data_IF_062262545550
#
_entry.id   IF_062262545550
#
_cell.length_a   1.000
_cell.length_b   1.000
_cell.length_c   1.000
_cell.angle_alpha   90.00
_cell.angle_beta   90.00
_cell.angle_gamma   90.00
#
_symmetry.space_group_name_H-M   'P 1'
#
loop_
_entity.id
_entity.type
_entity.pdbx_description
1 polymer ?
#
# COMPACT_ATOMS: atom_id res chain seq x y z
N UNK A 1 68.28 -43.93 -67.24
CA UNK A 1 67.44 -44.32 -68.14
C UNK A 1 66.11 -45.35 -68.18
N UNK A 2 64.96 -45.36 -67.71
CA UNK A 2 64.21 -46.28 -68.30
C UNK A 2 64.33 -46.80 -69.73
N UNK A 3 64.88 -47.74 -70.13
CA UNK A 3 64.13 -47.95 -72.24
C UNK A 3 63.10 -48.81 -72.20
N UNK A 4 62.55 -48.05 -72.62
CA UNK A 4 60.96 -48.58 -72.88
C UNK A 4 60.75 -48.99 -74.94
N UNK A 5 60.56 -50.15 -74.98
CA UNK A 5 60.48 -51.13 -76.07
C UNK A 5 58.56 -50.84 -76.33
N UNK A 6 58.68 -50.49 -77.62
CA UNK A 6 56.76 -50.07 -78.18
C UNK A 6 56.68 -51.56 -78.46
N UNK A 7 56.86 -52.46 -78.60
CA UNK A 7 56.35 -53.58 -79.50
C UNK A 7 55.31 -53.59 -78.90
N UNK A 8 54.62 -53.09 -77.85
CA UNK A 8 53.47 -53.91 -77.35
C UNK A 8 52.36 -52.37 -77.36
N UNK A 9 52.63 -51.28 -77.63
CA UNK A 9 52.24 -50.07 -77.72
C UNK A 9 52.14 -49.30 -76.33
N UNK A 10 52.22 -47.77 -76.76
CA UNK A 10 51.67 -46.85 -75.20
C UNK A 10 50.17 -46.99 -74.69
N UNK A 11 50.28 -47.67 -73.31
CA UNK A 11 49.12 -48.18 -72.43
C UNK A 11 49.11 -46.94 -71.62
N UNK A 12 48.20 -46.36 -72.02
CA UNK A 12 47.27 -45.24 -70.92
C UNK A 12 46.45 -45.23 -69.57
N UNK A 13 46.76 -45.45 -68.70
CA UNK A 13 46.52 -45.99 -67.74
C UNK A 13 45.03 -44.43 -67.28
N UNK A 14 43.56 -45.20 -66.43
CA UNK A 14 42.97 -44.64 -65.51
C UNK A 14 43.58 -43.97 -64.53
N UNK A 15 43.91 -42.92 -63.89
CA UNK A 15 44.26 -42.20 -62.46
C UNK A 15 42.75 -42.34 -61.50
N UNK A 16 43.34 -42.58 -59.94
CA UNK A 16 41.95 -42.53 -59.33
C UNK A 16 40.97 -41.52 -59.41
N UNK A 17 41.73 -40.18 -60.12
CA UNK A 17 40.41 -39.41 -59.74
C UNK A 17 40.99 -39.04 -62.04
N UNK A 18 41.05 -39.38 -62.52
CA UNK A 18 41.57 -38.86 -64.15
C UNK A 18 40.79 -40.50 -64.97
N UNK A 19 40.24 -40.14 -66.17
CA UNK A 19 40.00 -41.55 -66.80
C UNK A 19 41.10 -41.06 -68.41
N UNK A 20 41.41 -41.86 -68.72
CA UNK A 20 42.31 -41.76 -69.83
C UNK A 20 41.87 -42.18 -71.26
N UNK A 21 42.05 -41.42 -71.82
CA UNK A 21 41.26 -41.84 -73.56
C UNK A 21 42.06 -41.42 -74.54
N UNK A 22 41.73 -42.45 -75.72
CA UNK A 22 42.70 -42.01 -77.07
C UNK A 22 41.79 -41.58 -78.00
N UNK A 23 41.35 -40.64 -78.96
CA UNK A 23 40.97 -40.54 -80.11
C UNK A 23 41.13 -40.67 -81.12
N UNK A 24 40.38 -40.93 -81.96
CA UNK A 24 40.60 -41.47 -83.60
C UNK A 24 41.90 -40.59 -83.90
N UNK A 25 42.38 -39.51 -84.05
CA UNK A 25 43.42 -38.86 -84.57
C UNK A 25 44.74 -39.27 -84.04
N UNK A 26 44.84 -39.92 -82.68
CA UNK A 26 45.77 -40.19 -81.24
C UNK A 26 46.13 -39.54 -80.79
N UNK A 27 45.09 -38.72 -80.15
CA UNK A 27 45.09 -37.18 -79.35
C UNK A 27 44.46 -38.12 -78.29
N UNK A 28 46.01 -37.89 -76.77
CA UNK A 28 45.22 -38.96 -75.31
C UNK A 28 44.56 -37.50 -74.63
N UNK A 29 43.66 -37.85 -73.65
CA UNK A 29 42.78 -37.55 -73.04
C UNK A 29 42.71 -37.35 -71.86
N UNK A 30 43.11 -36.66 -70.59
CA UNK A 30 42.93 -37.13 -69.41
C UNK A 30 41.39 -36.00 -68.76
N UNK A 31 40.15 -37.07 -68.79
CA UNK A 31 39.34 -36.46 -68.54
C UNK A 31 39.06 -36.30 -67.06
N UNK A 32 38.64 -35.26 -65.74
CA UNK A 32 38.56 -35.36 -64.26
C UNK A 32 37.39 -35.97 -64.01
N UNK A 33 37.51 -37.07 -63.45
CA UNK A 33 36.23 -37.21 -62.47
C UNK A 33 35.58 -36.65 -61.53
N UNK A 34 34.48 -35.17 -62.43
CA UNK A 34 34.12 -34.69 -61.19
C UNK A 34 32.97 -35.32 -60.13
N UNK A 35 32.81 -34.87 -59.20
CA UNK A 35 31.53 -35.62 -58.36
C UNK A 35 31.28 -33.72 -57.92
N UNK A 36 29.64 -33.69 -57.34
CA UNK A 36 29.33 -32.58 -56.70
C UNK A 36 29.20 -32.70 -55.40
N UNK A 37 29.79 -31.63 -54.12
CA UNK A 37 29.70 -31.62 -52.96
C UNK A 37 27.98 -31.17 -52.83
N UNK A 38 27.30 -31.15 -51.83
CA UNK A 38 26.31 -30.40 -51.92
C UNK A 38 25.64 -30.28 -50.25
N UNK A 39 24.92 -29.22 -49.69
CA UNK A 39 24.68 -27.91 -48.67
C UNK A 39 23.56 -29.00 -47.74
N UNK A 40 23.68 -29.93 -46.84
CA UNK A 40 22.66 -30.37 -46.06
C UNK A 40 21.44 -28.76 -45.60
N UNK A 41 20.54 -29.49 -45.31
CA UNK A 41 19.60 -28.17 -44.45
C UNK A 41 19.21 -27.90 -43.08
N UNK A 42 20.46 -28.53 -42.39
CA UNK A 42 21.11 -28.82 -41.18
C UNK A 42 22.01 -27.74 -41.28
N UNK A 43 22.76 -27.27 -42.28
CA UNK A 43 23.86 -25.96 -42.41
C UNK A 43 25.46 -27.63 -42.53
N UNK A 44 25.18 -28.57 -42.90
CA UNK A 44 26.23 -29.62 -42.99
C UNK A 44 26.78 -29.17 -44.49
N UNK A 45 28.25 -29.47 -44.72
CA UNK A 45 28.19 -30.12 -46.22
C UNK A 45 28.57 -31.89 -46.72
N UNK A 46 28.14 -32.10 -47.35
CA UNK A 46 27.97 -33.61 -47.34
C UNK A 46 28.85 -34.01 -48.94
N UNK A 47 29.47 -34.96 -48.90
CA UNK A 47 29.97 -35.62 -50.30
C UNK A 47 29.68 -36.68 -50.58
N UNK A 48 30.15 -37.08 -52.19
CA UNK A 48 29.36 -38.11 -52.55
C UNK A 48 29.97 -39.59 -52.06
N UNK A 49 29.08 -40.69 -52.75
CA UNK A 49 29.39 -42.07 -52.16
C UNK A 49 30.82 -42.36 -52.76
N UNK A 50 30.73 -41.58 -53.60
CA UNK A 50 32.78 -42.11 -54.40
C UNK A 50 33.06 -41.07 -54.77
N UNK A 51 34.66 -40.89 -54.39
CA UNK A 51 35.62 -39.84 -54.45
C UNK A 51 35.54 -38.98 -56.02
N UNK A 52 35.27 -37.98 -55.93
CA UNK A 52 35.97 -36.88 -57.78
C UNK A 52 35.87 -35.66 -56.95
N UNK A 53 35.98 -35.21 -57.93
CA UNK A 53 37.01 -33.62 -58.01
C UNK A 53 35.74 -32.69 -57.99
N UNK A 54 35.40 -31.75 -57.18
CA UNK A 54 33.81 -30.42 -56.96
C UNK A 54 34.85 -29.10 -57.79
N UNK A 55 34.03 -28.36 -58.63
CA UNK A 55 34.52 -27.42 -59.35
C UNK A 55 34.36 -26.60 -57.88
N UNK A 56 35.29 -25.36 -58.56
CA UNK A 56 35.36 -23.95 -57.18
C UNK A 56 33.81 -23.56 -57.32
N UNK A 57 33.04 -23.40 -58.21
CA UNK A 57 31.71 -22.87 -58.00
C UNK A 57 31.00 -23.87 -56.98
N UNK A 58 31.27 -25.20 -57.36
CA UNK A 58 30.18 -26.41 -56.40
C UNK A 58 30.41 -26.18 -55.11
N UNK A 59 32.16 -25.91 -54.62
CA UNK A 59 32.35 -26.04 -53.32
C UNK A 59 31.77 -24.22 -52.88
N UNK A 60 31.92 -23.25 -54.04
CA UNK A 60 31.48 -22.04 -53.06
C UNK A 60 30.05 -22.16 -52.86
N UNK A 61 28.79 -22.58 -53.80
CA UNK A 61 27.58 -23.10 -53.86
C UNK A 61 26.93 -23.91 -52.41
N UNK A 62 28.15 -24.68 -52.67
CA UNK A 62 27.82 -25.64 -51.10
C UNK A 62 28.02 -25.07 -49.81
N UNK A 63 29.45 -24.04 -49.43
CA UNK A 63 28.89 -23.51 -48.69
C UNK A 63 28.53 -21.88 -48.49
N UNK A 64 27.91 -21.52 -49.10
CA UNK A 64 26.68 -20.12 -49.16
C UNK A 64 25.63 -20.97 -49.05
N UNK A 65 24.94 -22.29 -49.58
CA UNK A 65 23.85 -22.99 -49.59
C UNK A 65 23.91 -23.27 -47.61
N UNK A 66 24.80 -24.03 -47.32
CA UNK A 66 25.01 -24.05 -45.72
C UNK A 66 25.24 -22.98 -45.05
N UNK A 67 25.80 -21.98 -45.17
CA UNK A 67 25.62 -20.78 -44.41
C UNK A 67 24.48 -20.35 -44.68
N UNK A 68 23.66 -20.54 -45.34
CA UNK A 68 22.48 -20.06 -45.31
C UNK A 68 21.69 -20.46 -44.22
N UNK A 69 21.73 -22.05 -44.52
CA UNK A 69 20.82 -22.99 -43.65
C UNK A 69 21.11 -22.72 -42.20
N UNK A 70 22.57 -22.29 -41.64
CA UNK A 70 22.69 -22.45 -40.44
C UNK A 70 22.41 -20.86 -39.78
N UNK A 71 21.52 -20.13 -40.28
CA UNK A 71 21.44 -19.50 -39.87
C UNK A 71 20.50 -18.84 -38.91
N UNK A 72 20.48 -18.52 -37.45
CA UNK A 72 19.84 -18.16 -36.22
C UNK A 72 19.40 -17.04 -36.11
N UNK A 73 17.72 -17.45 -36.05
CA UNK A 73 16.76 -16.17 -35.93
C UNK A 73 16.49 -15.82 -34.49
N UNK A 74 16.48 -14.94 -33.96
CA UNK A 74 16.14 -14.35 -32.68
C UNK A 74 15.33 -12.94 -32.76
N UNK A 75 14.19 -13.09 -32.14
CA UNK A 75 13.24 -12.21 -32.23
C UNK A 75 12.47 -11.84 -30.62
N UNK A 76 11.91 -10.61 -30.32
CA UNK A 76 11.43 -10.25 -29.39
C UNK A 76 10.01 -9.95 -29.35
N UNK A 77 9.35 -9.92 -28.17
CA UNK A 77 7.85 -9.29 -28.06
C UNK A 77 6.93 -9.78 -28.96
N UNK A 78 6.71 -11.25 -29.11
CA UNK A 78 5.85 -11.66 -30.23
C UNK A 78 6.48 -11.18 -32.03
N UNK A 79 7.76 -11.55 -32.18
CA UNK A 79 8.24 -11.75 -33.79
C UNK A 79 8.95 -10.44 -34.17
N UNK A 80 9.69 -8.91 -33.02
CA UNK A 80 10.34 -7.95 -33.36
C UNK A 80 11.38 -8.56 -33.40
N UNK A 81 11.84 -7.65 -34.81
CA UNK A 81 13.25 -7.43 -34.98
C UNK A 81 14.69 -7.01 -33.92
N UNK A 82 15.28 -7.67 -34.20
CA UNK A 82 16.54 -6.95 -33.35
C UNK A 82 16.22 -5.33 -33.58
N UNK A 83 17.05 -4.37 -33.07
CA UNK A 83 17.09 -3.04 -33.35
C UNK A 83 15.98 -1.92 -33.07
N UNK A 84 14.77 -2.81 -33.36
CA UNK A 84 13.26 -2.55 -33.51
C UNK A 84 11.92 -2.85 -32.73
N UNK A 85 12.84 -3.32 -31.17
CA UNK A 85 11.60 -3.68 -30.35
C UNK A 85 11.13 -2.46 -29.83
N UNK A 86 9.88 -2.72 -29.37
CA UNK A 86 9.31 -1.72 -28.49
C UNK A 86 8.45 -2.80 -27.32
N UNK A 87 8.36 -3.76 -27.50
CA UNK A 87 7.72 -3.99 -26.29
C UNK A 87 8.73 -4.20 -24.59
N UNK A 88 8.59 -5.66 -23.72
CA UNK A 88 9.25 -5.38 -22.67
C UNK A 88 10.36 -5.52 -22.50
N UNK A 89 10.83 -6.83 -23.82
CA UNK A 89 12.12 -7.10 -23.69
C UNK A 89 12.39 -6.11 -25.23
N UNK A 90 13.87 -5.49 -24.73
CA UNK A 90 14.42 -5.07 -25.73
C UNK A 90 15.36 -5.60 -26.38
N UNK A 91 15.90 -6.37 -27.70
CA UNK A 91 16.63 -7.05 -28.31
C UNK A 91 17.36 -5.95 -29.08
N UNK A 92 18.61 -5.74 -29.09
CA UNK A 92 19.29 -5.16 -30.19
C UNK A 92 20.69 -5.95 -30.60
N UNK A 93 20.99 -5.70 -32.14
CA UNK A 93 21.62 -6.50 -32.32
C UNK A 93 23.00 -5.66 -33.00
N UNK A 94 24.37 -6.54 -33.12
CA UNK A 94 25.77 -5.46 -33.66
C UNK A 94 26.59 -6.67 -34.61
N UNK A 95 27.50 -6.44 -35.12
CA UNK A 95 28.23 -7.11 -36.21
C UNK A 95 29.91 -6.99 -35.90
N UNK A 96 30.03 -8.20 -35.25
CA UNK A 96 31.50 -8.20 -34.56
C UNK A 96 32.77 -8.23 -35.41
N UNK A 97 33.81 -8.52 -35.01
CA UNK A 97 34.98 -7.94 -36.20
C UNK A 97 34.96 -9.11 -37.52
N UNK A 98 34.88 -10.69 -36.79
CA UNK A 98 35.09 -11.51 -37.52
C UNK A 98 33.53 -11.89 -38.61
N UNK A 99 32.11 -10.66 -38.03
CA UNK A 99 31.45 -11.19 -39.29
C UNK A 99 29.94 -11.79 -38.17
N UNK A 100 30.65 -12.51 -37.35
CA UNK A 100 29.22 -12.61 -36.56
C UNK A 100 28.04 -11.97 -35.94
N UNK A 101 26.99 -12.01 -35.53
CA UNK A 101 25.75 -11.32 -35.02
C UNK A 101 26.39 -11.85 -33.82
N UNK A 102 26.05 -10.37 -32.71
CA UNK A 102 26.02 -10.53 -31.24
C UNK A 102 24.89 -9.84 -31.12
N UNK A 103 24.32 -10.19 -29.85
CA UNK A 103 22.41 -10.33 -29.70
C UNK A 103 23.00 -9.83 -27.87
N UNK A 104 22.43 -8.92 -27.78
CA UNK A 104 22.02 -7.71 -26.34
C UNK A 104 20.61 -8.28 -26.34
N UNK A 105 20.15 -8.95 -25.11
CA UNK A 105 18.81 -8.93 -24.39
C UNK A 105 18.71 -8.79 -23.28
N UNK A 106 17.90 -7.34 -22.50
CA UNK A 106 17.23 -6.75 -21.49
C UNK A 106 15.93 -6.46 -21.71
N UNK A 107 15.55 -6.37 -20.10
CA UNK A 107 14.29 -5.73 -19.95
C UNK A 107 14.29 -4.19 -20.41
N UNK A 108 13.69 -3.79 -20.73
CA UNK A 108 13.56 -2.05 -20.61
C UNK A 108 13.24 -1.50 -19.48
N UNK A 109 13.32 -0.27 -18.97
CA UNK A 109 13.34 0.41 -17.56
C UNK A 109 11.70 0.13 -17.18
N UNK A 110 10.61 0.45 -18.64
CA UNK A 110 9.33 0.55 -18.03
C UNK A 110 9.00 -1.37 -18.60
N UNK A 111 8.39 -2.43 -17.85
CA UNK A 111 7.53 -3.37 -17.60
C UNK A 111 6.24 -3.07 -17.77
N UNK A 112 5.22 -3.84 -18.42
CA UNK A 112 4.30 -3.52 -18.72
C UNK A 112 3.25 -5.14 -18.62
N UNK A 113 2.81 -5.85 -17.96
CA UNK A 113 2.13 -7.22 -17.46
C UNK A 113 0.70 -7.09 -17.68
N UNK A 114 -0.09 -7.42 -18.77
CA UNK A 114 -1.80 -7.60 -18.82
C UNK A 114 -1.96 -6.43 -19.52
N UNK A 115 -2.76 -6.24 -19.50
CA UNK A 115 -3.38 -5.39 -20.74
C UNK A 115 -4.55 -4.27 -19.67
N UNK A 116 -5.23 -3.12 -20.39
CA UNK A 116 -6.34 -2.95 -19.40
C UNK A 116 -5.99 -2.75 -18.00
N UNK A 117 -7.44 -2.34 -17.43
CA UNK A 117 -7.50 -2.36 -15.95
C UNK A 117 -6.63 -3.43 -14.97
N UNK A 118 -6.14 -4.59 -15.76
CA UNK A 118 -5.55 -5.70 -15.07
C UNK A 118 -3.92 -5.24 -14.93
N UNK A 119 -3.71 -4.22 -15.86
CA UNK A 119 -2.24 -3.87 -16.47
C UNK A 119 -1.42 -3.63 -14.97
N UNK A 120 -0.41 -4.33 -14.47
CA UNK A 120 0.67 -3.98 -13.63
C UNK A 120 2.07 -3.52 -14.42
N UNK A 121 2.69 -1.95 -14.14
CA UNK A 121 3.58 -1.29 -14.68
C UNK A 121 4.38 -1.48 -13.75
N UNK A 122 5.71 -1.73 -14.00
CA UNK A 122 6.75 -1.24 -13.08
C UNK A 122 7.70 -0.66 -14.12
N UNK A 123 7.76 0.25 -13.75
CA UNK A 123 8.61 1.58 -14.77
C UNK A 123 9.68 2.58 -13.47
N UNK A 124 10.90 2.05 -14.46
CA UNK A 124 12.10 2.28 -13.03
C UNK A 124 12.17 3.68 -13.59
N UNK A 125 12.32 4.22 -14.76
CA UNK A 125 12.15 5.78 -15.18
C UNK A 125 11.56 6.78 -14.36
N UNK A 126 10.19 6.33 -13.93
CA UNK A 126 9.45 6.94 -13.45
C UNK A 126 9.40 6.54 -11.64
N UNK A 127 10.21 5.44 -11.36
CA UNK A 127 10.19 5.01 -9.94
C UNK A 127 8.97 4.55 -9.16
N UNK A 128 7.90 4.19 -10.29
CA UNK A 128 6.91 3.95 -9.99
C UNK A 128 6.56 2.86 -9.77
N UNK A 129 5.54 1.86 -9.53
CA UNK A 129 4.84 0.46 -9.91
C UNK A 129 3.51 1.30 -9.59
N UNK A 130 2.58 0.39 -10.66
CA UNK A 130 0.81 0.74 -10.67
C UNK A 130 0.16 -0.55 -10.76
N UNK A 131 -0.67 -1.15 -9.93
CA UNK A 131 -1.34 -2.21 -10.13
C UNK A 131 -2.68 -2.36 -9.96
N UNK A 132 -3.36 -2.17 -11.49
CA UNK A 132 -4.81 -1.65 -12.01
C UNK A 132 -4.72 0.27 -11.65
N UNK A 133 -5.27 0.25 -10.71
CA UNK A 133 -5.61 1.76 -9.66
C UNK A 133 -5.18 1.93 -9.31
N UNK A 134 -4.03 1.01 -8.28
CA UNK A 134 -3.17 1.49 -7.11
C UNK A 134 -1.33 1.49 -7.79
N UNK A 135 -1.07 2.63 -6.58
CA UNK A 135 0.18 3.20 -7.27
C UNK A 135 1.23 3.19 -5.91
N UNK A 136 2.72 2.50 -6.08
CA UNK A 136 3.43 2.51 -5.58
C UNK A 136 4.23 3.98 -5.92
N UNK A 137 4.94 5.04 -5.52
CA UNK A 137 5.37 6.09 -5.86
C UNK A 137 6.67 6.12 -5.43
N UNK A 138 7.75 5.34 -5.58
CA UNK A 138 9.26 5.19 -4.77
C UNK A 138 9.67 7.48 -4.40
N UNK A 139 9.72 8.26 -6.03
CA UNK A 139 9.66 9.35 -5.70
C UNK A 139 9.13 10.19 -4.69
N UNK A 140 8.07 10.33 -4.59
CA UNK A 140 7.09 10.79 -3.52
C UNK A 140 6.93 9.78 -1.97
N UNK A 141 7.48 8.83 -1.93
CA UNK A 141 7.62 7.75 -1.24
C UNK A 141 6.17 7.77 -0.73
N UNK A 142 5.08 7.15 -1.77
CA UNK A 142 3.38 7.15 -1.12
C UNK A 142 3.00 5.89 -1.82
N UNK A 143 2.19 5.80 -1.16
CA UNK A 143 1.63 4.40 -1.96
C UNK A 143 -0.08 4.77 -1.78
N UNK A 144 -1.01 4.43 -2.64
CA UNK A 144 -1.97 4.98 -2.95
C UNK A 144 -3.05 3.68 -3.65
N UNK A 145 -4.03 3.72 -3.08
CA UNK A 145 -4.61 2.04 -3.19
C UNK A 145 -5.76 2.82 -4.37
N UNK A 146 -6.09 1.95 -5.28
CA UNK A 146 -6.99 2.36 -6.08
C UNK A 146 -8.58 2.31 -5.21
N UNK A 147 -9.60 2.41 -6.25
CA UNK A 147 -10.93 2.34 -6.04
C UNK A 147 -11.74 4.38 -5.08
N UNK A 148 -13.05 3.90 -5.50
CA UNK A 148 -13.52 5.25 -4.72
C UNK A 148 -12.83 6.33 -3.97
N UNK A 149 -12.86 5.43 -2.81
CA UNK A 149 -12.33 5.81 -1.14
C UNK A 149 -10.64 5.08 -1.35
N UNK A 150 -10.05 6.02 -2.12
CA UNK A 150 -8.46 5.83 -2.47
C UNK A 150 -7.76 6.15 -0.64
N UNK A 151 -7.02 5.23 -0.51
CA UNK A 151 -6.51 5.32 1.32
C UNK A 151 -4.69 5.51 0.63
N UNK A 152 -4.47 6.53 1.16
CA UNK A 152 -2.93 7.06 0.91
C UNK A 152 -2.11 7.23 2.13
N UNK A 153 -0.91 6.36 2.19
CA UNK A 153 0.49 6.29 2.77
C UNK A 153 1.15 7.36 2.76
N UNK A 154 1.53 8.39 3.24
CA UNK A 154 2.42 9.16 2.88
C UNK A 154 4.00 9.36 4.12
N UNK A 155 5.06 8.73 3.14
CA UNK A 155 6.14 8.56 3.72
C UNK A 155 7.14 9.98 4.08
N UNK A 156 6.15 11.01 3.49
CA UNK A 156 6.84 12.34 3.60
C UNK A 156 5.93 13.16 4.46
N UNK A 157 5.33 13.06 4.72
CA UNK A 157 4.06 13.93 5.68
C UNK A 157 4.00 12.70 7.12
N UNK A 158 4.36 11.46 6.90
CA UNK A 158 4.43 10.23 7.99
C UNK A 158 2.84 9.83 8.26
N UNK A 159 1.83 10.53 7.50
CA UNK A 159 0.59 9.87 7.39
C UNK A 159 -0.51 9.01 6.65
N UNK A 160 -1.45 8.57 7.64
CA UNK A 160 -1.82 7.90 6.59
C UNK A 160 -3.75 8.40 6.16
N UNK A 161 -4.06 9.00 5.17
CA UNK A 161 -4.80 9.74 4.57
C UNK A 161 -6.22 9.11 3.55
N UNK A 162 -7.35 9.78 3.64
CA UNK A 162 -8.36 9.50 2.75
C UNK A 162 -9.31 7.80 4.00
N UNK A 163 -8.73 8.15 4.64
CA UNK A 163 -10.13 7.27 5.45
C UNK A 163 -11.22 8.18 5.85
N UNK A 164 -12.19 7.59 5.89
CA UNK A 164 -13.70 8.29 5.76
C UNK A 164 -14.64 7.73 6.97
N UNK A 165 -14.27 7.12 7.74
CA UNK A 165 -14.66 6.92 9.62
C UNK A 165 -14.02 8.22 9.98
N UNK A 166 -14.90 9.28 9.87
CA UNK A 166 -14.82 10.46 11.05
C UNK A 166 -15.44 10.79 12.15
N UNK A 167 -16.73 9.47 12.14
CA UNK A 167 -17.42 10.17 13.04
C UNK A 167 -17.38 9.36 14.10
N UNK A 168 -17.84 9.88 15.77
CA UNK A 168 -17.92 8.65 16.44
C UNK A 168 -18.90 9.29 17.00
N UNK A 169 -19.79 8.55 17.41
CA UNK A 169 -21.50 8.48 17.91
C UNK A 169 -21.14 8.45 19.57
N UNK A 170 -21.74 9.76 20.18
CA UNK A 170 -21.24 9.83 21.84
C UNK A 170 -22.58 8.55 22.33
N UNK A 171 -21.76 7.58 23.54
CA UNK A 171 -22.71 6.47 23.59
C UNK A 171 -22.19 5.15 22.82
N UNK A 172 -21.55 5.02 21.79
CA UNK A 172 -21.19 3.74 21.43
C UNK A 172 -20.14 3.78 22.16
N UNK A 173 -19.74 1.74 22.93
CA UNK A 173 -19.13 2.13 24.09
C UNK A 173 -17.62 0.76 23.05
N UNK A 174 -17.98 0.41 22.31
CA UNK A 174 -17.15 -0.76 21.63
C UNK A 174 -16.57 0.18 20.07
N UNK A 175 -15.70 0.10 19.76
CA UNK A 175 -15.06 0.94 18.31
C UNK A 175 -15.45 -0.55 17.27
N UNK A 176 -15.57 -0.13 15.84
CA UNK A 176 -15.66 -1.17 15.01
C UNK A 176 -14.20 -1.81 14.83
N UNK A 177 -14.36 -3.32 15.32
CA UNK A 177 -12.88 -3.85 15.18
C UNK A 177 -12.67 -4.18 13.92
N UNK A 178 -10.78 -3.94 13.91
CA UNK A 178 -10.18 -4.57 12.53
C UNK A 178 -10.10 -2.66 12.12
N UNK A 179 -10.35 -1.81 12.20
CA UNK A 179 -10.19 -0.97 11.33
C UNK A 179 -9.65 0.25 11.66
N UNK A 180 -8.63 1.19 11.23
CA UNK A 180 -7.92 2.18 11.83
C UNK A 180 -9.16 3.33 12.73
N UNK A 181 -8.40 4.26 13.27
CA UNK A 181 -9.43 5.50 13.77
C UNK A 181 -8.91 6.29 13.03
N UNK A 182 -9.46 7.27 12.90
CA UNK A 182 -9.32 8.91 12.21
C UNK A 182 -9.21 9.94 13.43
N UNK A 183 -8.64 11.14 13.54
CA UNK A 183 -8.11 12.34 14.19
C UNK A 183 -9.25 12.93 14.21
N UNK A 184 -10.19 12.75 13.47
CA UNK A 184 -11.85 13.17 13.64
C UNK A 184 -12.45 12.51 14.76
N UNK A 185 -12.05 11.21 14.46
CA UNK A 185 -13.21 10.26 15.98
C UNK A 185 -12.39 11.02 17.25
N UNK A 186 -11.10 11.10 17.28
CA UNK A 186 -10.47 11.40 18.39
C UNK A 186 -10.70 12.67 19.13
N UNK A 187 -10.96 13.54 17.81
CA UNK A 187 -11.08 14.91 18.10
C UNK A 187 -12.70 14.90 18.70
N UNK A 188 -13.59 14.17 18.31
CA UNK A 188 -15.19 14.17 19.04
C UNK A 188 -15.27 13.48 20.33
N UNK A 189 -14.50 12.72 20.28
CA UNK A 189 -14.02 11.72 21.97
C UNK A 189 -13.57 12.71 22.70
N UNK A 190 -12.45 13.51 22.44
CA UNK A 190 -12.25 14.42 23.25
C UNK A 190 -13.38 15.81 23.68
N UNK A 191 -13.90 16.12 22.76
CA UNK A 191 -14.87 17.09 22.55
C UNK A 191 -16.01 16.64 23.51
N UNK A 192 -16.66 15.39 23.48
CA UNK A 192 -17.48 14.41 24.78
C UNK A 192 -16.51 14.67 25.80
N UNK A 193 -15.97 14.20 26.12
CA UNK A 193 -15.05 14.12 27.18
C UNK A 193 -14.80 15.63 28.18
N UNK A 194 -14.49 16.57 27.55
CA UNK A 194 -14.69 18.07 27.42
C UNK A 194 -15.61 18.41 28.12
N UNK A 195 -16.93 18.18 27.39
CA UNK A 195 -18.24 18.93 27.62
C UNK A 195 -19.09 17.95 28.62
N UNK A 196 -18.88 16.97 29.59
CA UNK A 196 -18.95 16.81 30.65
C UNK A 196 -20.20 17.64 32.00
N UNK A 197 -21.01 17.71 31.83
CA UNK A 197 -21.64 18.84 32.47
C UNK A 197 -22.98 17.97 33.65
N UNK A 198 -22.97 18.34 34.80
CA UNK A 198 -24.25 17.87 35.71
C UNK A 198 -25.11 19.41 36.56
N UNK A 199 -26.36 19.39 36.66
CA UNK A 199 -27.18 20.20 36.91
C UNK A 199 -27.00 20.64 38.32
N UNK A 200 -27.20 21.48 39.05
CA UNK A 200 -27.45 21.69 40.12
C UNK A 200 -28.70 22.76 40.36
N UNK A 201 -29.43 22.59 41.69
CA UNK A 201 -31.31 23.22 41.99
C UNK A 201 -31.22 23.34 43.29
N UNK A 202 -31.48 24.47 43.42
CA UNK A 202 -31.63 24.83 45.11
C UNK A 202 -33.65 25.44 45.18
N UNK A 203 -34.56 24.57 46.10
CA UNK A 203 -35.58 24.97 45.98
C UNK A 203 -36.20 23.92 47.19
N UNK A 204 -37.90 24.45 47.44
CA UNK A 204 -38.66 24.07 48.81
C UNK A 204 -39.28 22.83 48.27
N UNK A 205 -39.69 22.22 49.55
CA UNK A 205 -40.23 21.04 49.10
C UNK A 205 -42.06 20.82 49.48
N UNK A 206 -42.37 21.05 48.53
CA UNK A 206 -43.81 21.22 48.48
C UNK A 206 -44.57 22.87 49.01
N UNK A 207 -44.96 22.70 49.79
CA UNK A 207 -45.45 23.70 50.58
C UNK A 207 -44.98 24.17 52.08
N UNK A 208 -44.42 23.06 52.06
CA UNK A 208 -43.41 23.55 53.69
C UNK A 208 -42.01 23.36 53.58
N UNK A 209 -41.12 24.25 54.29
CA UNK A 209 -39.38 25.33 53.93
C UNK A 209 -40.06 26.05 53.29
N UNK A 210 -38.96 27.01 53.52
CA UNK A 210 -38.22 28.41 52.88
C UNK A 210 -37.53 28.22 51.74
N UNK A 211 -37.23 29.11 50.65
CA UNK A 211 -36.62 28.99 49.79
C UNK A 211 -36.67 31.15 50.15
N UNK A 212 -35.79 31.28 49.81
CA UNK A 212 -34.90 32.89 49.19
C UNK A 212 -34.35 32.72 47.85
N UNK A 213 -34.91 33.66 47.18
CA UNK A 213 -34.54 33.67 45.48
C UNK A 213 -35.48 33.14 44.63
N UNK A 214 -35.01 32.69 43.52
CA UNK A 214 -35.93 31.90 42.59
C UNK A 214 -35.35 30.98 42.24
N UNK A 215 -36.25 29.81 42.07
CA UNK A 215 -35.62 28.38 41.72
C UNK A 215 -35.10 28.66 40.59
N UNK A 216 -33.63 28.54 39.82
CA UNK A 216 -32.86 28.37 38.97
C UNK A 216 -31.81 26.79 39.05
N UNK A 217 -31.99 26.37 37.20
CA UNK A 217 -31.62 25.14 37.38
C UNK A 217 -30.18 25.78 36.90
N UNK A 218 -28.87 25.37 37.12
CA UNK A 218 -27.77 25.72 37.05
C UNK A 218 -26.70 24.74 36.42
N UNK A 219 -26.42 24.80 35.37
CA UNK A 219 -25.26 24.00 34.76
C UNK A 219 -23.80 24.16 35.29
N UNK A 220 -23.26 22.85 35.50
CA UNK A 220 -22.03 22.71 36.02
C UNK A 220 -20.81 22.44 35.06
N UNK A 221 -20.19 22.99 34.78
CA UNK A 221 -18.97 22.52 33.85
C UNK A 221 -17.88 22.53 34.25
N UNK A 222 -16.90 21.65 33.35
CA UNK A 222 -15.18 21.24 34.14
C UNK A 222 -14.51 22.26 35.16
N UNK A 223 -14.51 23.32 34.67
CA UNK A 223 -13.70 24.63 35.44
C UNK A 223 -14.60 25.70 36.48
N UNK A 224 -15.78 25.19 36.52
CA UNK A 224 -17.12 25.36 37.07
C UNK A 224 -17.14 25.16 38.60
N UNK A 225 -17.13 26.20 39.68
CA UNK A 225 -17.02 26.32 40.97
C UNK A 225 -18.09 25.94 41.71
N UNK A 226 -19.00 25.45 42.48
CA UNK A 226 -20.06 25.50 43.72
C UNK A 226 -19.37 26.03 44.63
N UNK A 227 -19.96 27.00 45.54
CA UNK A 227 -20.07 27.50 46.84
C UNK A 227 -21.46 27.26 47.58
N UNK A 228 -21.19 26.50 48.56
CA UNK A 228 -22.18 26.22 49.36
C UNK A 228 -21.61 26.84 50.81
N UNK A 229 -22.62 27.94 51.14
CA UNK A 229 -22.27 28.98 52.10
C UNK A 229 -22.75 28.74 53.36
N UNK A 230 -22.74 28.84 54.16
CA UNK A 230 -23.37 28.71 55.46
C UNK A 230 -23.94 30.29 56.31
N UNK A 231 -25.26 30.17 56.08
CA UNK A 231 -25.84 30.99 57.58
C UNK A 231 -25.57 30.86 58.99
N UNK A 232 -25.89 31.86 59.30
CA UNK A 232 -25.27 32.48 60.88
C UNK A 232 -25.81 31.54 61.84
N UNK A 233 -26.83 30.46 61.84
CA UNK A 233 -27.00 29.58 62.76
C UNK A 233 -26.52 28.14 62.53
N UNK A 234 -26.08 27.98 60.78
CA UNK A 234 -25.32 26.66 60.44
C UNK A 234 -24.02 26.87 60.37
N UNK A 235 -23.41 25.41 60.36
CA UNK A 235 -22.03 25.43 60.26
C UNK A 235 -21.78 24.21 58.85
N UNK A 236 -20.84 24.45 58.11
CA UNK A 236 -20.62 23.44 57.03
C UNK A 236 -19.55 22.92 57.52
N UNK A 237 -18.91 21.90 57.42
CA UNK A 237 -17.85 21.50 57.20
C UNK A 237 -17.15 20.78 56.13
N UNK A 238 -16.32 21.26 54.95
CA UNK A 238 -16.02 20.28 53.89
C UNK A 238 -14.83 19.75 54.09
N UNK A 239 -15.01 18.56 53.88
CA UNK A 239 -13.78 17.44 53.80
C UNK A 239 -13.80 16.78 52.65
N UNK A 240 -12.86 17.50 51.50
CA UNK A 240 -12.74 16.82 50.44
C UNK A 240 -14.29 17.42 49.53
N UNK A 241 -14.92 16.18 49.52
CA UNK A 241 -15.96 15.88 48.62
C UNK A 241 -17.07 14.66 49.85
N UNK A 242 -16.78 15.28 50.97
CA UNK A 242 -17.97 15.21 51.98
C UNK A 242 -18.18 16.53 52.34
N UNK A 243 -19.51 16.59 52.90
CA UNK A 243 -19.83 17.92 53.28
C UNK A 243 -20.88 17.40 54.56
N UNK A 244 -20.47 18.04 55.59
CA UNK A 244 -20.96 17.58 57.39
C UNK A 244 -22.02 19.09 57.62
N UNK A 245 -23.37 19.13 57.89
CA UNK A 245 -23.90 19.89 58.21
C UNK A 245 -24.40 19.80 59.43
N UNK A 246 -24.29 20.69 60.65
CA UNK A 246 -25.01 20.97 61.86
C UNK A 246 -25.24 22.54 62.17
N UNK A 247 -26.10 22.51 63.28
CA UNK A 247 -26.64 23.58 64.00
C UNK A 247 -25.41 24.45 64.70
N UNK A 248 -24.80 25.39 64.89
CA UNK A 248 -24.40 26.12 66.03
C UNK A 248 -24.78 25.67 67.53
N UNK A 249 -23.75 25.18 68.13
CA UNK A 249 -24.08 24.78 69.49
C UNK A 249 -24.61 26.15 69.96
N UNK A 250 -24.30 27.79 69.90
CA UNK A 250 -25.05 28.77 70.40
C UNK A 250 -25.30 29.38 69.12
N UNK A 251 -26.46 29.38 69.02
CA UNK A 251 -27.44 30.37 68.55
C UNK A 251 -27.71 31.62 68.54
N UNK A 252 -27.70 32.60 67.60
CA UNK A 252 -27.47 33.87 67.80
C UNK A 252 -28.16 34.41 66.72
N UNK A 253 -29.41 35.58 67.70
CA UNK A 253 -29.99 36.50 66.08
C UNK A 253 -31.02 36.12 65.74
N UNK A 254 -31.60 35.36 66.80
CA UNK A 254 -32.73 34.61 66.48
C UNK A 254 -34.28 35.59 66.59
N UNK A 255 -34.82 35.80 65.90
CA UNK A 255 -35.74 36.83 66.35
C UNK A 255 -36.91 35.81 67.65
N UNK A 256 -37.20 34.51 67.25
CA UNK A 256 -38.13 34.02 68.23
C UNK A 256 -37.81 32.37 67.97
N UNK A 257 -38.10 31.42 68.70
CA UNK A 257 -37.89 30.38 68.98
C UNK A 257 -39.38 29.62 69.51
N UNK A 258 -40.42 29.02 69.01
CA UNK A 258 -41.26 28.37 69.09
C UNK A 258 -41.75 26.82 69.35
N UNK A 259 -42.29 26.24 70.00
CA UNK A 259 -42.13 25.03 70.09
C UNK A 259 -43.87 24.64 70.23
N UNK A 260 -44.43 23.88 69.44
CA UNK A 260 -45.68 23.23 69.41
C UNK A 260 -46.32 22.43 67.73
N UNK A 261 -47.30 22.38 67.74
CA UNK A 261 -47.68 21.97 66.81
C UNK A 261 -48.29 22.98 65.94
N UNK A 262 -48.12 23.22 64.71
CA UNK A 262 -48.31 24.24 63.66
C UNK A 262 -49.17 25.20 64.14
N UNK A 263 -50.19 24.74 64.65
CA UNK A 263 -51.47 26.07 65.16
C UNK A 263 -51.94 26.20 66.45
N UNK A 264 -50.60 25.91 67.50
CA UNK A 264 -50.93 25.83 68.21
C UNK A 264 -49.19 25.90 69.08
N UNK A 265 -48.64 27.21 69.57
CA UNK A 265 -47.72 27.48 70.44
C UNK A 265 -47.89 27.01 72.00
N UNK A 266 -47.26 26.00 72.09
CA UNK A 266 -46.77 26.08 73.84
C UNK A 266 -46.14 26.34 74.51
N UNK A 267 -44.58 26.69 73.79
CA UNK A 267 -43.76 28.11 74.83
C UNK A 267 -43.32 28.67 73.42
N UNK A 268 -42.66 29.71 73.76
CA UNK A 268 -42.31 30.94 72.88
C UNK A 268 -41.18 31.46 73.70
N UNK A 269 -40.34 31.81 73.24
CA UNK A 269 -38.94 32.83 73.44
C UNK A 269 -39.16 33.72 72.15
N UNK A 270 -38.85 35.17 72.88
CA UNK A 270 -39.06 36.35 72.17
C UNK A 270 -37.75 36.71 72.18
N UNK A 271 -36.82 36.79 71.14
CA UNK A 271 -35.59 37.49 70.76
C UNK A 271 -35.80 38.66 70.98
N UNK A 272 -36.63 39.30 71.14
CA UNK A 272 -36.65 41.26 70.72
C UNK A 272 -37.54 41.40 72.05
N UNK A 273 -37.81 40.91 72.76
CA UNK A 273 -38.33 41.11 74.24
C UNK A 273 -37.89 40.49 75.07
N UNK A 274 -37.47 39.62 74.68
CA UNK A 274 -36.04 38.74 75.76
C UNK A 274 -37.46 37.86 76.92
N UNK A 275 -38.94 38.32 76.15
CA UNK A 275 -40.07 37.18 77.21
C UNK A 275 -40.10 36.08 76.67
N UNK A 276 -40.19 34.94 77.89
CA UNK A 276 -40.64 34.02 77.89
C UNK A 276 -42.36 33.83 77.67
N UNK A 277 -43.22 33.47 76.75
CA UNK A 277 -44.41 33.03 77.33
C UNK A 277 -44.82 31.40 76.94
N UNK A 278 -45.69 30.99 78.09
CA UNK A 278 -45.81 29.39 77.98
C UNK A 278 -47.56 29.03 78.14
N UNK A 279 -47.92 28.46 77.06
CA UNK A 279 -49.80 28.23 77.38
C UNK A 279 -49.37 26.38 77.77
N UNK A 280 -50.23 26.24 79.06
CA UNK A 280 -50.16 25.12 79.23
C UNK A 280 -48.92 24.15 79.59
N UNK A 281 -47.99 24.89 80.36
CA UNK A 281 -46.67 24.11 80.41
C UNK A 281 -46.93 23.87 82.00
N UNK A 282 -46.62 22.41 81.85
CA UNK A 282 -45.89 21.96 83.04
C UNK A 282 -44.76 22.00 83.62
N UNK A 283 -44.67 22.13 84.60
CA UNK A 283 -43.12 22.99 85.21
C UNK A 283 -42.89 21.57 86.04
N UNK A 284 -42.39 20.40 86.05
CA UNK A 284 -41.64 19.68 86.42
C UNK A 284 -40.68 19.63 87.42
N UNK A 285 -41.10 19.82 88.65
CA UNK A 285 -40.04 19.79 89.73
C UNK A 285 -39.20 18.54 89.75
#
# INVERSE_FOLDING_TARGET
>A
AKQVSLADGLNFKNGTLTTASIDDAGVVKYDVNTAAITAGTDGTVTGPTTDGVATAQNVADAINAAKKASKTEITANTGEAANATTGNVTLTSTTAADGHTIYDVKLNDKVILGTGANAVTIDGTAGKATIGSSVVDGVNNTITTGGTNSIKVDGATGTVTGLTNKDWTPGVTKAVTGRAATEDQLQKVADAASSQTWNITADKAGTTGAQTGTKKNATVGKDQTVELVAGNNLTINQDERKFTYSLNKDLAGLTSVSVGTGTTETIKLDGATGKITAKNAVIGG
#
